data_IF_094001260105
#
_entry.id   IF_094001260105
#
_cell.length_a   1.000
_cell.length_b   1.000
_cell.length_c   1.000
_cell.angle_alpha   90.00
_cell.angle_beta   90.00
_cell.angle_gamma   90.00
#
_symmetry.space_group_name_H-M   'P 1'
#
loop_
_entity.id
_entity.type
_entity.pdbx_description
1 polymer ?
#
# COMPACT_ATOMS: atom_id res chain seq x y z
N UNK A 1 -13.79 45.14 14.36
CA UNK A 1 -14.78 44.06 14.19
C UNK A 1 -13.61 42.91 14.68
N UNK A 2 -14.31 41.86 15.40
CA UNK A 2 -13.27 40.55 15.82
C UNK A 2 -13.15 39.46 14.74
N UNK A 3 -12.03 39.30 14.32
CA UNK A 3 -11.81 38.25 13.63
C UNK A 3 -12.24 36.74 13.89
N UNK A 4 -11.79 36.22 13.24
CA UNK A 4 -12.19 34.17 13.56
C UNK A 4 -10.76 33.73 14.03
N UNK A 5 -11.02 33.30 15.10
CA UNK A 5 -9.33 31.85 15.16
C UNK A 5 -9.84 30.71 14.82
N UNK A 6 -8.83 30.23 13.99
CA UNK A 6 -8.93 28.89 13.58
C UNK A 6 -7.93 27.75 14.91
N UNK A 7 -8.36 26.92 15.24
CA UNK A 7 -7.36 25.81 16.13
C UNK A 7 -7.21 24.37 14.96
N UNK A 8 -6.13 24.09 14.59
CA UNK A 8 -5.55 22.70 14.17
C UNK A 8 -5.01 21.66 14.80
N UNK A 9 -5.83 20.89 14.87
CA UNK A 9 -5.02 19.79 15.93
C UNK A 9 -4.35 19.27 15.89
N UNK A 10 -2.81 18.96 15.96
CA UNK A 10 -2.30 17.90 14.84
C UNK A 10 -2.51 16.92 17.06
N UNK A 11 -2.48 15.87 16.18
CA UNK A 11 -2.86 14.47 17.24
C UNK A 11 -1.24 13.58 17.18
N UNK A 12 -0.78 13.32 18.38
CA UNK A 12 0.42 12.61 18.10
C UNK A 12 -0.09 11.38 19.24
N UNK A 13 0.06 9.98 18.16
CA UNK A 13 -0.16 8.55 18.48
C UNK A 13 0.83 8.18 19.34
N UNK A 14 0.86 6.78 20.64
CA UNK A 14 1.88 5.99 20.91
C UNK A 14 2.29 5.40 19.61
N UNK A 15 3.48 5.18 19.98
CA UNK A 15 3.95 4.14 18.98
C UNK A 15 3.52 2.95 19.20
N UNK A 16 3.47 2.58 20.32
CA UNK A 16 2.78 1.05 20.62
C UNK A 16 1.73 0.83 21.98
N UNK A 17 0.81 -0.13 21.55
CA UNK A 17 0.14 -0.31 22.43
C UNK A 17 -0.10 -1.71 23.17
N UNK A 18 0.01 -2.27 24.53
CA UNK A 18 0.08 -3.24 24.97
C UNK A 18 -1.10 -3.96 24.82
N UNK A 19 -1.22 -5.59 24.87
CA UNK A 19 -2.54 -6.01 24.73
C UNK A 19 -3.45 -5.25 25.87
N UNK A 20 -3.50 -5.31 26.90
CA UNK A 20 -4.08 -4.85 27.89
C UNK A 20 -4.86 -3.35 27.66
N UNK A 21 -4.05 -2.32 26.78
CA UNK A 21 -4.66 -1.27 26.88
C UNK A 21 -5.84 -1.31 25.29
N UNK A 22 -5.61 -2.53 24.26
CA UNK A 22 -6.04 -2.72 23.15
C UNK A 22 -7.25 -2.98 24.00
N UNK A 23 -7.47 -3.90 24.79
CA UNK A 23 -8.42 -4.30 25.36
C UNK A 23 -9.60 -3.56 26.02
N UNK A 24 -8.93 -3.09 26.95
CA UNK A 24 -9.85 -1.20 27.35
C UNK A 24 -10.15 -1.02 26.44
N UNK A 25 -9.52 -0.52 24.87
CA UNK A 25 -10.01 0.51 23.84
C UNK A 25 -11.06 -0.17 23.24
N UNK A 26 -11.31 -1.49 23.35
CA UNK A 26 -12.68 -2.47 22.85
C UNK A 26 -13.96 -2.20 23.75
N UNK A 27 -13.73 -1.29 24.93
CA UNK A 27 -14.62 -1.28 25.68
C UNK A 27 -15.57 0.26 25.75
N UNK A 28 -14.58 1.10 24.81
CA UNK A 28 -14.52 2.48 24.95
C UNK A 28 -14.87 3.04 23.24
N UNK A 29 -14.13 2.35 22.25
CA UNK A 29 -14.81 2.76 21.19
C UNK A 29 -15.71 1.99 20.63
N UNK A 30 -16.24 2.81 19.50
CA UNK A 30 -17.16 2.13 19.23
C UNK A 30 -17.18 1.29 18.26
N UNK A 31 -17.84 -0.05 17.98
CA UNK A 31 -17.86 -1.49 17.09
C UNK A 31 -17.11 -1.63 16.41
N UNK A 32 -16.68 -2.56 16.07
CA UNK A 32 -15.25 -2.44 14.71
C UNK A 32 -16.19 -2.76 13.99
N UNK A 33 -16.03 -1.70 12.63
CA UNK A 33 -16.82 -1.96 11.64
C UNK A 33 -16.78 -3.44 10.81
N UNK A 34 -18.25 -4.16 10.41
CA UNK A 34 -18.27 -5.34 9.92
C UNK A 34 -17.38 -5.14 8.46
N UNK A 35 -16.29 -6.26 8.23
CA UNK A 35 -15.61 -6.35 6.97
C UNK A 35 -17.16 -7.54 6.31
N UNK A 36 -17.54 -7.12 5.33
CA UNK A 36 -18.03 -7.28 4.13
C UNK A 36 -17.68 -8.11 3.31
N UNK A 37 -16.65 -9.44 3.40
CA UNK A 37 -16.07 -9.88 2.63
C UNK A 37 -16.58 -11.12 2.77
N UNK A 38 -16.51 -11.95 0.93
CA UNK A 38 -17.61 -12.63 0.63
C UNK A 38 -16.55 -13.97 0.80
N UNK A 39 -17.06 -15.12 1.39
CA UNK A 39 -16.39 -16.47 1.21
C UNK A 39 -15.26 -16.61 -0.10
N UNK A 40 -15.26 -16.26 -0.77
CA UNK A 40 -15.03 -16.45 -2.33
C UNK A 40 -13.89 -15.03 -2.39
N UNK A 41 -14.18 -14.53 -1.98
CA UNK A 41 -12.68 -13.44 -1.62
C UNK A 41 -12.08 -13.52 -0.13
N UNK A 42 -12.52 -14.58 0.74
CA UNK A 42 -12.02 -15.18 1.48
C UNK A 42 -10.49 -16.02 1.55
N UNK A 43 -11.30 -17.11 0.54
CA UNK A 43 -10.19 -18.08 -0.19
C UNK A 43 -8.92 -17.62 -0.93
N UNK A 44 -9.57 -16.24 -1.65
CA UNK A 44 -8.66 -15.70 -2.06
C UNK A 44 -7.58 -14.56 -1.72
N UNK A 45 -7.52 -15.01 -0.59
CA UNK A 45 -7.01 -13.64 0.78
C UNK A 45 -5.49 -14.41 0.72
N UNK A 46 -4.48 -13.89 0.29
CA UNK A 46 -3.21 -14.31 0.62
C UNK A 46 -2.96 -13.29 1.78
N UNK A 47 -2.28 -14.41 3.06
CA UNK A 47 -2.10 -13.75 4.59
C UNK A 47 -0.67 -12.79 4.26
N UNK A 48 -0.61 -11.77 4.79
CA UNK A 48 0.57 -10.66 4.37
C UNK A 48 1.31 -10.21 5.97
N UNK A 49 2.25 -9.51 6.02
CA UNK A 49 2.87 -9.13 6.86
C UNK A 49 3.17 -7.55 6.61
N UNK A 50 2.76 -6.43 7.41
CA UNK A 50 2.24 -4.74 7.22
C UNK A 50 4.08 -5.02 7.61
N UNK A 51 4.48 -3.67 6.37
CA UNK A 51 5.50 -3.33 6.65
C UNK A 51 6.16 -1.72 6.68
N UNK A 52 6.70 -1.72 7.74
CA UNK A 52 7.33 -0.13 7.56
C UNK A 52 7.20 0.38 6.31
N UNK A 53 6.86 1.72 5.83
CA UNK A 53 6.92 2.68 4.40
C UNK A 53 8.23 3.74 4.84
N UNK A 54 9.05 3.75 4.45
CA UNK A 54 9.35 4.89 4.02
C UNK A 54 9.09 5.51 2.46
N UNK A 55 8.64 6.88 2.86
CA UNK A 55 8.16 7.46 1.25
C UNK A 55 8.84 7.33 0.50
N UNK A 56 10.02 8.23 0.88
CA UNK A 56 11.10 8.68 0.20
C UNK A 56 12.12 7.42 -0.87
N UNK A 57 12.30 6.27 0.12
CA UNK A 57 12.82 5.45 -0.80
C UNK A 57 12.00 4.45 -1.41
N UNK A 58 10.78 4.80 -0.95
CA UNK A 58 9.76 3.77 -1.86
C UNK A 58 9.42 4.84 -3.35
N UNK A 59 9.26 6.11 -3.47
CA UNK A 59 9.40 7.44 -4.29
C UNK A 59 10.52 7.13 -5.05
N UNK A 60 11.71 6.61 -4.70
CA UNK A 60 12.97 6.11 -5.44
C UNK A 60 13.00 5.42 -6.30
N UNK A 61 12.40 4.69 -5.35
CA UNK A 61 12.85 2.96 -6.36
C UNK A 61 11.35 2.95 -7.20
N UNK A 62 10.06 3.37 -6.97
CA UNK A 62 9.46 3.89 -8.30
C UNK A 62 10.05 4.46 -9.24
N UNK A 63 10.79 5.10 -8.86
CA UNK A 63 11.55 6.52 -10.51
C UNK A 63 12.44 5.73 -11.16
N UNK A 64 13.40 4.35 -10.16
CA UNK A 64 14.08 3.76 -11.15
C UNK A 64 13.22 2.53 -11.58
N UNK A 65 12.60 1.98 -11.11
CA UNK A 65 11.85 1.37 -12.30
C UNK A 65 11.11 1.33 -13.17
N UNK A 66 10.56 3.02 -13.29
CA UNK A 66 10.34 3.46 -14.07
C UNK A 66 11.25 4.14 -15.52
N UNK A 67 12.53 4.17 -15.02
CA UNK A 67 13.60 4.17 -15.91
C UNK A 67 13.82 3.09 -16.69
N UNK A 68 13.93 1.77 -15.79
CA UNK A 68 14.29 0.92 -16.14
C UNK A 68 14.00 0.27 -17.31
N UNK A 69 12.25 0.40 -17.07
CA UNK A 69 11.46 -0.21 -18.17
C UNK A 69 11.63 0.66 -19.77
N UNK A 70 12.42 2.41 -19.80
CA UNK A 70 12.44 2.68 -20.91
C UNK A 70 14.17 2.62 -21.23
N UNK A 71 14.93 2.14 -20.59
CA UNK A 71 16.52 2.02 -20.56
C UNK A 71 16.44 0.57 -21.93
N UNK A 72 15.60 -0.75 -21.36
CA UNK A 72 15.73 -1.85 -22.44
C UNK A 72 15.13 -1.65 -23.74
N UNK A 73 14.68 -0.40 -24.05
CA UNK A 73 14.71 -0.38 -25.42
C UNK A 73 15.37 0.35 -26.27
N UNK A 74 16.25 0.67 -25.82
CA UNK A 74 17.41 1.61 -26.71
C UNK A 74 18.97 0.76 -26.93
N UNK A 75 18.58 -0.39 -26.24
CA UNK A 75 19.83 -1.93 -26.69
C UNK A 75 19.28 -2.80 -27.58
N UNK A 76 18.42 -2.64 -28.78
CA UNK A 76 18.68 -4.18 -29.46
C UNK A 76 18.91 -3.56 -31.08
N UNK A 77 20.38 -3.69 -31.52
CA UNK A 77 20.62 -3.46 -32.72
C UNK A 77 19.91 -5.30 -33.53
N UNK A 78 18.84 -5.05 -33.57
CA UNK A 78 18.89 -6.18 -35.32
C UNK A 78 17.35 -6.97 -34.50
N UNK A 79 16.43 -7.67 -35.59
CA UNK A 79 15.50 -8.48 -35.71
C UNK A 79 15.11 -9.44 -34.64
N UNK A 80 14.09 -9.00 -33.88
CA UNK A 80 12.67 -10.13 -34.01
C UNK A 80 11.77 -10.41 -34.95
N UNK A 81 12.73 -11.39 -35.44
CA UNK A 81 11.92 -12.33 -36.86
C UNK A 81 10.49 -13.09 -35.89
N UNK A 82 8.96 -12.83 -36.43
CA UNK A 82 8.13 -13.39 -35.91
C UNK A 82 8.61 -14.55 -36.14
N UNK A 83 8.27 -15.50 -35.13
CA UNK A 83 7.83 -16.47 -34.51
C UNK A 83 6.75 -17.30 -35.60
N UNK A 84 5.86 -17.91 -36.19
CA UNK A 84 4.57 -18.12 -35.90
C UNK A 84 4.68 -19.65 -35.60
N UNK A 85 3.96 -20.01 -34.33
CA UNK A 85 3.71 -21.47 -34.09
C UNK A 85 2.79 -21.77 -34.78
N UNK A 86 2.66 -22.80 -35.81
CA UNK A 86 1.73 -24.01 -36.16
C UNK A 86 1.13 -24.64 -35.34
N UNK A 87 -0.08 -24.90 -34.99
CA UNK A 87 -1.13 -26.04 -34.12
C UNK A 87 -0.91 -27.01 -34.99
N UNK A 88 -0.93 -28.18 -34.03
CA UNK A 88 -1.91 -29.41 -34.70
C UNK A 88 -2.19 -29.73 -33.15
#
# INVERSE_FOLDING_TARGET
MRGKMYIHFTVDFPESLTAEQCKNLEAVLPPKPKLQVSDMELDECEETTLHDVNIEDEMRRKQQAAQEAYDEDDDMPGGAQRVQCAQQ
#
